data_IF_170786036522
#
_entry.id   IF_170786036522
#
_cell.length_a   1.000
_cell.length_b   1.000
_cell.length_c   1.000
_cell.angle_alpha   90.00
_cell.angle_beta   90.00
_cell.angle_gamma   90.00
#
_symmetry.space_group_name_H-M   'P 1'
#
loop_
_entity.id
_entity.type
_entity.pdbx_description
1 polymer ?
#
# COMPACT_ATOMS: atom_id res chain seq x y z
N UNK A 1 -6.33 10.78 17.77
CA UNK A 1 -7.12 9.55 17.48
C UNK A 1 -8.40 9.92 16.74
N UNK A 2 -8.88 9.01 15.90
CA UNK A 2 -10.10 9.24 15.12
C UNK A 2 -10.67 7.92 14.61
N UNK A 3 -9.83 7.16 13.91
CA UNK A 3 -10.21 5.87 13.35
C UNK A 3 -9.02 4.92 13.38
N UNK A 4 -9.28 3.64 13.11
CA UNK A 4 -8.21 2.64 13.09
C UNK A 4 -7.47 2.70 11.75
N UNK A 5 -7.89 3.63 10.91
CA UNK A 5 -7.30 3.81 9.60
C UNK A 5 -5.80 4.01 9.68
N UNK A 6 -5.39 5.01 10.45
CA UNK A 6 -3.98 5.36 10.56
C UNK A 6 -3.15 4.17 10.98
N UNK A 7 -3.59 3.46 12.01
CA UNK A 7 -2.86 2.28 12.47
C UNK A 7 -2.76 1.24 11.37
N UNK A 8 -3.87 1.03 10.67
CA UNK A 8 -3.89 0.07 9.57
C UNK A 8 -3.02 0.58 8.43
N UNK A 9 -3.07 1.90 8.27
CA UNK A 9 -2.33 2.60 7.24
C UNK A 9 -0.84 2.69 7.52
N UNK A 10 -0.45 2.80 8.79
CA UNK A 10 0.98 2.91 9.13
C UNK A 10 1.65 1.63 8.72
N UNK A 11 1.01 0.57 9.14
CA UNK A 11 1.47 -0.75 8.87
C UNK A 11 1.51 -0.99 7.37
N UNK A 12 0.40 -0.63 6.73
CA UNK A 12 0.24 -0.80 5.31
C UNK A 12 1.10 0.14 4.47
N UNK A 13 1.08 1.43 4.80
CA UNK A 13 1.87 2.40 4.07
C UNK A 13 3.33 2.01 4.21
N UNK A 14 3.66 1.54 5.41
CA UNK A 14 4.98 1.11 5.71
C UNK A 14 5.31 -0.13 4.88
N UNK A 15 4.31 -1.01 4.70
CA UNK A 15 4.51 -2.20 3.89
C UNK A 15 4.66 -1.83 2.42
N UNK A 16 3.76 -0.98 1.96
CA UNK A 16 3.73 -0.55 0.58
C UNK A 16 4.89 0.37 0.21
N UNK A 17 5.24 1.28 1.10
CA UNK A 17 6.32 2.22 0.85
C UNK A 17 7.66 1.47 0.76
N UNK A 18 7.70 0.26 1.31
CA UNK A 18 8.90 -0.58 1.28
C UNK A 18 9.17 -1.06 -0.14
N UNK A 19 8.08 -1.33 -0.86
CA UNK A 19 8.13 -1.82 -2.23
C UNK A 19 9.14 -1.04 -3.10
N UNK A 20 10.29 -1.64 -3.38
CA UNK A 20 11.37 -0.99 -4.19
C UNK A 20 11.09 -0.95 -5.69
N UNK A 21 10.08 -1.68 -6.16
CA UNK A 21 9.81 -1.70 -7.60
C UNK A 21 8.85 -0.59 -8.01
N UNK A 22 7.65 -0.66 -7.45
CA UNK A 22 6.59 0.31 -7.74
C UNK A 22 7.08 1.73 -7.86
N UNK A 23 6.36 2.49 -8.69
CA UNK A 23 6.64 3.90 -8.86
C UNK A 23 5.93 4.60 -7.73
N UNK A 24 6.39 5.77 -7.37
CA UNK A 24 5.78 6.49 -6.27
C UNK A 24 4.27 6.57 -6.45
N UNK A 25 3.80 6.71 -7.69
CA UNK A 25 2.37 6.79 -7.95
C UNK A 25 1.69 5.52 -7.49
N UNK A 26 2.23 4.37 -7.88
CA UNK A 26 1.65 3.11 -7.48
C UNK A 26 1.75 2.97 -5.98
N UNK A 27 2.93 3.33 -5.49
CA UNK A 27 3.21 3.30 -4.08
C UNK A 27 2.19 4.16 -3.37
N UNK A 28 1.94 5.32 -3.97
CA UNK A 28 0.96 6.25 -3.47
C UNK A 28 -0.45 5.77 -3.72
N UNK A 29 -0.60 5.10 -4.84
CA UNK A 29 -1.88 4.56 -5.26
C UNK A 29 -2.40 3.69 -4.16
N UNK A 30 -1.46 3.01 -3.53
CA UNK A 30 -1.76 2.18 -2.44
C UNK A 30 -2.09 3.01 -1.25
N UNK A 31 -1.37 4.12 -1.05
CA UNK A 31 -1.69 4.97 0.09
C UNK A 31 -3.16 5.34 -0.03
N UNK A 32 -3.52 5.58 -1.29
CA UNK A 32 -4.89 5.95 -1.63
C UNK A 32 -5.85 4.80 -1.42
N UNK A 33 -5.42 3.58 -1.73
CA UNK A 33 -6.29 2.43 -1.56
C UNK A 33 -6.59 2.19 -0.07
N UNK A 34 -5.60 2.47 0.78
CA UNK A 34 -5.77 2.26 2.23
C UNK A 34 -6.95 3.07 2.77
N UNK A 35 -7.01 4.34 2.38
CA UNK A 35 -8.11 5.21 2.83
C UNK A 35 -9.40 4.82 2.13
N UNK A 36 -9.27 4.40 0.89
CA UNK A 36 -10.42 3.95 0.11
C UNK A 36 -10.92 2.66 0.75
N UNK A 37 -10.05 2.02 1.51
CA UNK A 37 -10.39 0.77 2.19
C UNK A 37 -9.28 0.34 3.16
N UNK A 38 -9.36 0.70 4.42
CA UNK A 38 -8.35 0.31 5.44
C UNK A 38 -8.41 -1.17 5.77
N UNK A 39 -9.62 -1.73 5.66
CA UNK A 39 -9.84 -3.14 5.92
C UNK A 39 -9.05 -3.95 4.90
N UNK A 40 -8.91 -3.38 3.71
CA UNK A 40 -8.17 -4.02 2.64
C UNK A 40 -6.74 -3.52 2.58
N UNK A 41 -6.33 -2.73 3.59
CA UNK A 41 -4.96 -2.22 3.65
C UNK A 41 -4.02 -3.42 3.60
N UNK A 42 -4.50 -4.52 4.22
CA UNK A 42 -3.77 -5.78 4.26
C UNK A 42 -3.69 -6.43 2.87
N UNK A 43 -4.77 -6.29 2.12
CA UNK A 43 -4.85 -6.83 0.76
C UNK A 43 -4.00 -6.00 -0.16
N UNK A 44 -3.98 -4.73 0.15
CA UNK A 44 -3.33 -3.76 -0.68
C UNK A 44 -1.85 -3.95 -0.75
N UNK A 45 -1.19 -4.28 0.36
CA UNK A 45 0.24 -4.58 0.23
C UNK A 45 0.32 -5.87 -0.53
N UNK A 46 -0.69 -6.72 -0.33
CA UNK A 46 -0.75 -8.00 -1.03
C UNK A 46 -0.75 -7.72 -2.52
N UNK A 47 -1.56 -6.74 -2.88
CA UNK A 47 -1.68 -6.27 -4.24
C UNK A 47 -0.38 -5.60 -4.63
N UNK A 48 0.06 -4.72 -3.75
CA UNK A 48 1.27 -3.96 -3.93
C UNK A 48 2.47 -4.87 -4.09
N UNK A 49 2.56 -5.86 -3.23
CA UNK A 49 3.65 -6.83 -3.31
C UNK A 49 3.52 -7.56 -4.63
N UNK A 50 2.27 -7.81 -5.05
CA UNK A 50 2.01 -8.44 -6.33
C UNK A 50 2.37 -7.48 -7.46
N UNK A 51 2.11 -6.20 -7.20
CA UNK A 51 2.38 -5.11 -8.14
C UNK A 51 3.88 -4.91 -8.29
N UNK A 52 4.53 -4.93 -7.14
CA UNK A 52 5.96 -4.74 -7.05
C UNK A 52 6.64 -5.81 -7.86
N UNK A 53 6.19 -7.03 -7.64
CA UNK A 53 6.69 -8.17 -8.34
C UNK A 53 6.24 -8.20 -9.81
N UNK A 54 4.98 -7.79 -10.03
CA UNK A 54 4.39 -7.82 -11.38
C UNK A 54 4.91 -6.75 -12.32
N UNK A 55 5.11 -5.56 -11.80
CA UNK A 55 5.56 -4.45 -12.62
C UNK A 55 7.05 -4.50 -12.78
N UNK A 56 7.72 -4.63 -11.63
CA UNK A 56 9.17 -4.61 -11.60
C UNK A 56 9.67 -3.48 -12.51
N UNK A 57 9.31 -2.24 -12.20
CA UNK A 57 9.66 -1.06 -13.04
C UNK A 57 11.14 -0.70 -12.94
N UNK A 58 11.94 -1.31 -13.82
CA UNK A 58 13.39 -1.07 -13.84
C UNK A 58 13.69 0.28 -14.48
#
# INVERSE_FOLDING_TARGET
>A
VDNKFNKERVIAIGEIMRLPNLNSLQVVAFINSLRDDPSQSANLLAEAKKLNDAQAPK
#
